data_IF_933871101982
#
_entry.id   IF_933871101982
#
_cell.length_a   1.000
_cell.length_b   1.000
_cell.length_c   1.000
_cell.angle_alpha   90.00
_cell.angle_beta   90.00
_cell.angle_gamma   90.00
#
_symmetry.space_group_name_H-M   'P 1'
#
loop_
_entity.id
_entity.type
_entity.pdbx_description
1 polymer ?
#
# COMPACT_ATOMS: atom_id res chain seq x y z
N UNK A 1 -29.62 -25.91 18.46
CA UNK A 1 -28.80 -26.35 17.89
C UNK A 1 -27.31 -25.16 17.51
N UNK A 2 -28.31 -24.10 16.40
CA UNK A 2 -27.89 -23.54 15.83
C UNK A 2 -26.18 -22.68 15.66
N UNK A 3 -26.14 -21.84 17.62
CA UNK A 3 -25.15 -20.67 17.41
C UNK A 3 -23.71 -21.15 17.17
N UNK A 4 -23.59 -22.40 18.43
CA UNK A 4 -22.30 -22.86 17.97
C UNK A 4 -21.49 -23.88 16.84
N UNK A 5 -22.53 -24.07 16.03
CA UNK A 5 -22.33 -24.47 14.56
C UNK A 5 -22.00 -22.88 13.96
N UNK A 6 -22.77 -22.30 13.87
CA UNK A 6 -22.64 -21.24 13.11
C UNK A 6 -21.41 -20.34 13.27
N UNK A 7 -20.87 -20.47 14.61
CA UNK A 7 -19.31 -19.82 15.24
C UNK A 7 -18.22 -20.60 14.80
N UNK A 8 -18.21 -22.30 14.70
CA UNK A 8 -17.76 -23.00 14.08
C UNK A 8 -17.53 -22.89 12.83
N UNK A 9 -18.13 -22.85 12.12
CA UNK A 9 -18.65 -22.57 10.76
C UNK A 9 -17.72 -21.46 10.11
N UNK A 10 -17.70 -20.13 10.72
CA UNK A 10 -16.92 -19.09 10.58
C UNK A 10 -15.26 -19.28 10.60
N UNK A 11 -15.25 -20.17 11.99
CA UNK A 11 -14.07 -20.47 12.18
C UNK A 11 -13.15 -20.97 11.49
N UNK A 12 -13.55 -22.49 11.36
CA UNK A 12 -13.21 -23.60 10.77
C UNK A 12 -13.51 -24.30 9.50
N UNK A 13 -14.79 -24.06 9.22
CA UNK A 13 -15.01 -24.45 7.69
C UNK A 13 -15.34 -24.02 6.54
N UNK A 14 -15.42 -22.53 6.81
CA UNK A 14 -15.14 -21.65 5.90
C UNK A 14 -14.80 -20.29 6.67
N UNK A 15 -13.39 -20.22 6.17
CA UNK A 15 -12.26 -19.00 6.45
C UNK A 15 -13.13 -18.17 5.35
N UNK A 16 -13.09 -16.61 5.64
CA UNK A 16 -13.73 -15.55 5.02
C UNK A 16 -12.66 -15.56 3.79
N UNK A 17 -11.19 -15.43 3.93
CA UNK A 17 -9.98 -15.13 3.05
C UNK A 17 -10.13 -16.01 2.41
N UNK A 18 -9.90 -17.55 2.26
CA UNK A 18 -9.62 -18.50 1.70
C UNK A 18 -10.77 -18.96 0.64
N UNK A 19 -11.89 -19.43 1.76
CA UNK A 19 -13.15 -19.60 1.26
C UNK A 19 -14.31 -18.58 0.61
N UNK A 20 -14.25 -17.93 1.04
CA UNK A 20 -15.48 -16.70 0.65
C UNK A 20 -14.80 -15.54 -0.29
N UNK A 21 -12.97 -15.90 -0.49
CA UNK A 21 -12.38 -14.79 -0.68
C UNK A 21 -13.06 -13.33 -0.75
N UNK A 22 -13.25 -12.91 0.43
CA UNK A 22 -13.72 -11.67 1.39
C UNK A 22 -13.04 -11.21 1.89
N UNK A 23 -12.32 -9.80 1.41
CA UNK A 23 -11.32 -8.99 2.66
C UNK A 23 -10.00 -9.56 1.69
N UNK A 24 -9.97 -9.76 0.76
CA UNK A 24 -8.88 -9.83 0.24
C UNK A 24 -7.61 -8.51 0.16
N UNK A 25 -8.13 -7.50 -0.17
CA UNK A 25 -7.55 -5.96 -0.50
C UNK A 25 -6.58 -5.61 0.39
N UNK A 26 -7.44 -5.57 2.32
CA UNK A 26 -6.66 -5.67 3.27
C UNK A 26 -5.61 -6.22 3.40
N UNK A 27 -6.02 -7.90 3.30
CA UNK A 27 -5.36 -8.77 3.35
C UNK A 27 -3.97 -8.82 2.75
N UNK A 28 -3.66 -8.80 1.54
CA UNK A 28 -3.06 -8.70 1.14
C UNK A 28 -2.23 -7.10 1.02
N UNK A 29 -2.25 -6.27 1.32
CA UNK A 29 -1.74 -5.21 1.74
C UNK A 29 -1.04 -5.34 2.80
N UNK A 30 -1.47 -5.61 4.13
CA UNK A 30 -0.90 -5.14 5.24
C UNK A 30 -0.28 -6.82 5.95
N UNK A 31 -0.34 -8.12 5.28
CA UNK A 31 0.67 -9.50 5.79
C UNK A 31 2.10 -8.83 5.46
N UNK A 32 2.64 -8.01 5.47
CA UNK A 32 4.26 -7.59 5.31
C UNK A 32 4.29 -7.97 6.92
N UNK A 33 3.93 -7.74 8.15
CA UNK A 33 4.48 -7.43 9.12
C UNK A 33 3.36 -8.76 9.71
N UNK A 34 3.69 -9.25 11.22
CA UNK A 34 2.74 -10.11 12.50
C UNK A 34 1.84 -9.05 12.80
N UNK A 35 2.79 -7.52 13.09
CA UNK A 35 2.55 -6.98 14.42
C UNK A 35 1.04 -6.00 13.65
N UNK A 36 0.89 -5.91 12.62
CA UNK A 36 0.22 -4.96 11.53
C UNK A 36 -0.82 -6.03 11.33
N UNK A 37 -0.27 -7.18 10.50
CA UNK A 37 -1.34 -8.20 10.51
C UNK A 37 -2.38 -8.26 12.37
N UNK A 38 -2.09 -8.27 12.89
CA UNK A 38 -2.66 -8.49 14.42
C UNK A 38 -3.68 -7.27 14.55
N UNK A 39 -3.04 -5.91 14.95
CA UNK A 39 -3.39 -4.84 14.43
C UNK A 39 -4.89 -4.73 13.52
N UNK A 40 -4.44 -5.00 12.85
CA UNK A 40 -5.67 -5.01 11.26
C UNK A 40 -6.71 -6.61 12.19
N UNK A 41 -6.12 -7.17 12.20
CA UNK A 41 -7.16 -8.33 12.52
C UNK A 41 -8.40 -8.22 13.25
N UNK A 42 -7.85 -7.43 14.82
CA UNK A 42 -8.19 -6.76 16.04
C UNK A 42 -9.12 -5.68 15.30
N UNK A 43 -8.84 -5.28 14.91
CA UNK A 43 -9.97 -3.99 14.62
C UNK A 43 -11.01 -4.52 13.29
N UNK A 44 -10.87 -5.28 12.78
CA UNK A 44 -11.67 -6.32 11.61
C UNK A 44 -12.93 -6.70 12.63
N UNK A 45 -12.34 -7.54 13.37
CA UNK A 45 -13.02 -8.38 14.65
C UNK A 45 -14.18 -7.13 15.15
N UNK A 46 -13.53 -5.74 15.92
CA UNK A 46 -13.86 -5.51 17.05
C UNK A 46 -15.37 -4.61 15.27
N UNK A 47 -14.84 -4.22 14.55
CA UNK A 47 -15.89 -3.50 13.12
C UNK A 47 -17.06 -4.16 12.73
N UNK A 48 -16.38 -5.77 12.69
CA UNK A 48 -17.85 -6.25 12.44
C UNK A 48 -18.62 -7.36 13.02
N UNK A 49 -18.59 -7.30 14.38
CA UNK A 49 -19.43 -7.20 15.28
C UNK A 49 -19.97 -6.10 15.57
N UNK A 50 -19.76 -4.98 15.68
CA UNK A 50 -20.37 -3.73 16.42
C UNK A 50 -21.21 -3.18 15.01
N UNK A 51 -20.89 -3.12 13.80
CA UNK A 51 -21.78 -2.76 12.58
C UNK A 51 -22.62 -4.04 12.47
N UNK A 52 -22.65 -5.38 12.61
CA UNK A 52 -23.27 -6.51 12.93
C UNK A 52 -24.88 -6.18 13.32
N UNK A 53 -24.55 -5.94 14.85
CA UNK A 53 -24.97 -5.90 16.06
C UNK A 53 -26.03 -4.07 15.71
N UNK A 54 -25.32 -3.11 14.99
CA UNK A 54 -26.28 -1.50 14.94
C UNK A 54 -26.71 -1.93 13.63
N UNK A 55 -26.43 -2.88 12.51
CA UNK A 55 -27.56 -3.09 11.35
C UNK A 55 -28.38 -4.50 11.59
N UNK A 56 -28.45 -4.89 12.66
CA UNK A 56 -29.23 -5.80 12.95
C UNK A 56 -30.49 -4.75 13.31
N UNK A 57 -30.12 -4.37 14.65
CA UNK A 57 -31.13 -3.31 14.99
C UNK A 57 -31.59 -2.40 14.12
N UNK A 58 -31.29 -1.37 13.06
CA UNK A 58 -31.60 -0.77 12.42
C UNK A 58 -32.60 -1.00 11.11
N UNK A 59 -32.26 -2.40 11.10
CA UNK A 59 -33.01 -3.47 9.97
C UNK A 59 -34.65 -3.15 9.66
N UNK A 60 -35.38 -2.52 10.57
CA UNK A 60 -36.78 -1.98 10.24
C UNK A 60 -37.20 -0.71 9.86
N UNK A 61 -36.10 0.10 9.98
CA UNK A 61 -36.22 1.74 9.05
C UNK A 61 -35.42 1.44 8.35
N UNK A 62 -34.72 0.75 7.87
CA UNK A 62 -33.39 1.34 6.60
C UNK A 62 -34.56 0.35 5.31
N UNK A 63 -35.01 1.22 4.37
CA UNK A 63 -35.49 0.64 2.88
C UNK A 63 -34.69 -0.02 2.43
N UNK A 64 -35.03 -0.77 1.29
CA UNK A 64 -34.62 -2.18 0.29
C UNK A 64 -33.32 -1.07 -0.69
N UNK A 65 -33.97 0.16 -1.17
CA UNK A 65 -33.52 0.97 -1.93
C UNK A 65 -31.95 1.62 -1.80
N UNK A 66 -31.98 1.86 -0.30
CA UNK A 66 -30.69 2.78 0.17
C UNK A 66 -30.18 1.73 1.28
N UNK A 67 -29.46 0.48 1.48
CA UNK A 67 -29.48 -0.35 2.33
C UNK A 67 -27.93 -0.28 2.18
N UNK A 68 -26.90 -0.14 1.11
CA UNK A 68 -25.42 -0.65 0.81
C UNK A 68 -25.14 0.95 1.47
N UNK A 69 -25.45 2.29 1.03
CA UNK A 69 -25.31 3.13 1.59
C UNK A 69 -24.97 3.43 2.88
N UNK A 70 -26.74 3.30 3.68
CA UNK A 70 -26.46 3.15 5.03
C UNK A 70 -25.45 1.77 5.81
N UNK A 71 -25.24 1.03 5.70
CA UNK A 71 -24.10 0.54 6.09
C UNK A 71 -23.06 0.79 5.89
N UNK A 72 -22.82 1.55 4.92
CA UNK A 72 -21.17 1.96 4.98
C UNK A 72 -21.05 3.07 5.79
N UNK A 73 -21.80 3.85 5.72
CA UNK A 73 -22.01 5.43 6.31
C UNK A 73 -21.94 4.49 7.83
N UNK A 74 -22.92 3.58 8.37
CA UNK A 74 -22.55 2.94 9.94
C UNK A 74 -20.85 2.44 10.22
N UNK A 75 -20.71 1.62 8.95
CA UNK A 75 -19.07 1.22 9.37
C UNK A 75 -18.02 1.98 8.93
N UNK A 76 -18.02 3.31 8.68
CA UNK A 76 -17.34 4.42 8.23
C UNK A 76 -16.97 4.90 9.99
N UNK A 77 -18.27 5.70 10.34
CA UNK A 77 -18.06 6.37 11.80
C UNK A 77 -17.76 5.19 13.13
N UNK A 78 -17.63 4.21 12.71
CA UNK A 78 -17.61 2.94 13.62
C UNK A 78 -15.91 2.89 13.32
N UNK A 79 -15.14 2.74 12.01
CA UNK A 79 -13.97 2.92 11.76
C UNK A 79 -13.26 3.81 12.41
N UNK A 80 -14.03 4.99 12.01
CA UNK A 80 -13.61 6.56 12.28
C UNK A 80 -12.95 6.68 14.12
N UNK A 81 -13.84 5.82 14.76
CA UNK A 81 -14.22 5.88 16.38
C UNK A 81 -12.55 4.92 16.83
N UNK A 82 -12.68 3.60 15.85
CA UNK A 82 -11.82 2.86 15.93
C UNK A 82 -10.21 3.91 15.57
N UNK A 83 -9.67 4.34 14.61
CA UNK A 83 -9.02 5.34 14.35
C UNK A 83 -8.08 6.16 15.30
N UNK A 84 -9.21 7.17 15.74
CA UNK A 84 -9.00 7.52 17.04
C UNK A 84 -8.33 7.43 18.10
N UNK A 85 -9.28 5.86 18.80
CA UNK A 85 -8.74 5.08 19.71
C UNK A 85 -7.18 4.44 19.19
N UNK A 86 -6.79 3.99 18.06
CA UNK A 86 -5.72 3.68 18.30
C UNK A 86 -4.71 4.87 18.17
N UNK A 87 -4.90 5.88 17.67
CA UNK A 87 -4.04 7.20 17.53
C UNK A 87 -4.13 7.36 19.26
N UNK A 88 -4.36 6.97 19.75
CA UNK A 88 -4.44 7.32 21.52
C UNK A 88 -3.89 6.72 22.09
N UNK A 89 -3.83 5.50 22.24
CA UNK A 89 -3.66 4.15 22.82
C UNK A 89 -2.22 3.11 22.09
N UNK A 90 -2.21 3.32 20.74
CA UNK A 90 -1.15 2.76 20.30
C UNK A 90 -0.85 3.78 19.05
N UNK A 91 0.31 4.66 19.32
CA UNK A 91 0.80 5.33 18.25
C UNK A 91 1.73 4.47 17.29
N UNK A 92 2.36 4.15 17.28
CA UNK A 92 3.60 2.90 16.61
C UNK A 92 2.45 2.02 15.66
N UNK A 93 1.36 1.66 15.93
CA UNK A 93 0.38 1.15 15.43
C UNK A 93 -0.32 2.21 14.29
N UNK A 94 -0.35 2.97 14.90
CA UNK A 94 -1.06 4.17 14.18
C UNK A 94 -0.18 4.80 12.67
N UNK A 95 0.89 4.75 13.33
CA UNK A 95 2.22 4.93 12.02
C UNK A 95 2.07 4.02 10.59
N UNK A 96 2.09 2.87 11.43
CA UNK A 96 2.25 1.80 10.26
C UNK A 96 0.57 1.54 9.38
N UNK A 97 0.06 1.60 10.27
CA UNK A 97 -1.44 1.24 9.80
C UNK A 97 -2.23 2.30 9.51
N UNK A 98 -2.24 3.67 9.87
CA UNK A 98 -2.95 4.83 9.84
C UNK A 98 -3.11 4.93 8.30
N UNK A 99 -2.26 5.42 7.69
CA UNK A 99 -2.93 4.92 6.05
C UNK A 99 -3.87 3.60 5.49
N UNK A 100 -3.97 2.42 6.35
CA UNK A 100 -4.77 1.19 5.85
C UNK A 100 -5.98 0.88 7.21
N UNK A 101 -6.27 2.04 7.42
CA UNK A 101 -7.73 1.92 8.27
C UNK A 101 -8.61 2.44 7.55
N UNK A 102 -8.48 3.39 6.74
CA UNK A 102 -9.89 3.38 5.45
C UNK A 102 -10.30 2.47 4.77
N UNK A 103 -9.41 1.04 4.31
CA UNK A 103 -9.22 0.29 4.18
C UNK A 103 -10.78 -1.26 4.64
N UNK A 104 -10.27 -0.54 6.10
CA UNK A 104 -11.67 -0.91 6.93
C UNK A 104 -12.90 -1.03 6.72
N UNK A 105 -13.48 0.26 5.94
CA UNK A 105 -14.31 0.78 5.79
C UNK A 105 -14.73 -0.20 4.14
N UNK A 106 -14.39 -0.44 3.58
CA UNK A 106 -14.63 -0.77 2.26
C UNK A 106 -14.10 -2.40 2.44
N UNK A 107 -14.04 -2.72 3.36
CA UNK A 107 -13.34 -3.79 3.53
C UNK A 107 -14.96 -5.39 3.17
N UNK A 108 -15.12 -5.51 2.03
CA UNK A 108 -15.91 -6.65 2.23
C UNK A 108 -15.85 -7.46 2.59
N UNK A 109 -15.66 -8.40 3.76
CA UNK A 109 -15.92 -9.08 4.80
C UNK A 109 -17.03 -8.01 5.33
N UNK A 110 -17.03 -6.86 6.25
CA UNK A 110 -18.06 -6.39 6.58
C UNK A 110 -19.13 -5.74 6.49
N UNK A 111 -19.47 -5.66 5.35
CA UNK A 111 -20.04 -5.58 4.24
C UNK A 111 -20.83 -6.44 3.91
N UNK A 112 -20.16 -7.39 3.23
CA UNK A 112 -21.07 -8.66 3.27
C UNK A 112 -21.49 -9.60 4.19
N UNK A 113 -20.99 -9.42 5.26
CA UNK A 113 -21.72 -10.00 6.44
C UNK A 113 -23.22 -9.44 6.86
N UNK A 114 -22.57 -7.93 6.54
CA UNK A 114 -23.76 -6.79 7.17
C UNK A 114 -25.12 -7.43 6.52
N UNK A 115 -25.05 -7.40 4.86
CA UNK A 115 -26.34 -7.84 4.01
C UNK A 115 -26.11 -9.08 4.02
N UNK A 116 -25.63 -9.74 4.02
CA UNK A 116 -26.18 -11.31 3.88
C UNK A 116 -26.38 -11.90 5.19
N UNK A 117 -26.43 -11.46 6.55
CA UNK A 117 -26.39 -11.76 7.64
C UNK A 117 -27.45 -11.24 8.43
N UNK A 118 -26.53 -10.06 8.67
CA UNK A 118 -27.00 -9.20 10.03
C UNK A 118 -28.28 -8.42 9.53
N UNK A 119 -28.88 -8.10 8.55
CA UNK A 119 -30.01 -8.05 8.21
C UNK A 119 -30.98 -8.68 8.10
N UNK A 120 -30.91 -10.09 8.23
CA UNK A 120 -31.51 -10.64 8.13
C UNK A 120 -32.47 -11.54 9.45
N UNK A 121 -31.16 -11.31 10.31
CA UNK A 121 -30.71 -12.20 11.51
C UNK A 121 -31.46 -11.35 12.96
N UNK A 122 -31.48 -11.36 14.17
CA UNK A 122 -31.33 -11.04 14.96
C UNK A 122 -30.25 -10.63 15.76
N UNK A 123 -30.02 -9.16 16.83
CA UNK A 123 -29.21 -9.30 17.21
C UNK A 123 -28.25 -9.96 18.16
N UNK A 124 -28.04 -10.80 18.67
CA UNK A 124 -27.00 -11.84 19.41
C UNK A 124 -26.28 -12.57 18.32
N UNK A 125 -27.50 -13.37 17.47
CA UNK A 125 -27.19 -13.93 16.21
C UNK A 125 -26.15 -13.27 15.01
N UNK A 126 -26.07 -12.34 15.38
CA UNK A 126 -25.39 -11.59 13.91
C UNK A 126 -24.06 -11.08 15.30
N UNK A 127 -23.83 -10.87 16.16
CA UNK A 127 -22.90 -10.66 16.76
C UNK A 127 -21.58 -11.95 16.84
N UNK A 128 -22.49 -13.31 16.94
CA UNK A 128 -21.67 -14.25 16.83
C UNK A 128 -21.12 -14.58 15.60
N UNK A 129 -22.38 -14.11 14.50
CA UNK A 129 -21.79 -13.92 13.25
C UNK A 129 -20.23 -13.41 13.38
N UNK A 130 -20.35 -12.15 13.24
CA UNK A 130 -19.27 -10.85 13.55
C UNK A 130 -18.26 -11.33 13.82
N UNK A 131 -18.35 -12.01 15.49
CA UNK A 131 -17.55 -12.73 15.69
C UNK A 131 -16.70 -14.10 15.32
N UNK A 132 -16.95 -14.40 14.36
CA UNK A 132 -16.92 -16.05 13.88
C UNK A 132 -16.01 -15.70 12.38
N UNK A 133 -16.84 -14.70 11.77
CA UNK A 133 -16.24 -14.34 10.48
C UNK A 133 -14.45 -13.57 10.94
N UNK A 134 -14.72 -12.46 11.98
CA UNK A 134 -13.86 -11.81 11.96
C UNK A 134 -12.69 -12.59 12.96
N UNK A 135 -13.08 -13.69 13.30
CA UNK A 135 -11.54 -14.44 13.94
C UNK A 135 -11.13 -15.24 12.57
N UNK A 136 -12.40 -15.48 11.63
CA UNK A 136 -11.20 -16.38 10.22
C UNK A 136 -10.90 -15.38 9.91
N UNK A 137 -11.10 -14.43 9.45
CA UNK A 137 -10.38 -13.71 9.07
C UNK A 137 -9.03 -12.89 10.00
N UNK A 138 -9.00 -13.25 11.06
CA UNK A 138 -8.03 -12.88 11.32
C UNK A 138 -6.63 -13.82 11.47
N UNK A 139 -7.04 -15.09 11.76
CA UNK A 139 -6.86 -16.09 10.96
C UNK A 139 -5.94 -16.41 9.82
N UNK A 140 -6.87 -16.18 8.58
CA UNK A 140 -6.00 -15.83 7.52
C UNK A 140 -4.90 -15.03 7.59
N UNK A 141 -5.05 -13.87 7.72
CA UNK A 141 -3.93 -12.70 7.70
C UNK A 141 -2.93 -13.45 8.04
N UNK A 142 -2.56 -14.16 9.62
CA UNK A 142 -1.94 -13.90 10.78
C UNK A 142 -0.97 -15.41 9.44
N UNK A 143 -1.77 -16.44 9.38
CA UNK A 143 -1.10 -17.52 8.17
C UNK A 143 -0.16 -16.65 7.18
N UNK A 144 -1.31 -15.59 6.52
CA UNK A 144 -0.44 -15.30 5.07
C UNK A 144 0.78 -14.22 6.01
N UNK A 145 0.52 -13.30 6.92
CA UNK A 145 1.38 -12.52 7.59
C UNK A 145 3.17 -13.66 7.98
N UNK A 146 3.21 -14.31 8.80
CA UNK A 146 3.90 -15.31 9.50
C UNK A 146 4.28 -16.37 7.98
N UNK A 147 3.97 -16.47 7.08
CA UNK A 147 4.72 -17.00 6.30
C UNK A 147 5.45 -16.02 5.15
N UNK A 148 4.65 -15.01 4.64
CA UNK A 148 5.51 -14.17 4.07
C UNK A 148 6.29 -13.49 5.11
N UNK A 149 6.01 -12.78 6.56
CA UNK A 149 7.99 -12.60 7.13
C UNK A 149 8.85 -13.50 7.25
N UNK A 150 8.48 -14.34 7.58
CA UNK A 150 9.81 -15.84 7.43
C UNK A 150 10.25 -15.64 6.48
N UNK A 151 9.79 -16.30 5.25
CA UNK A 151 10.11 -15.43 3.80
C UNK A 151 10.87 -14.57 3.41
N UNK A 152 10.75 -13.45 3.64
CA UNK A 152 11.26 -12.30 3.59
C UNK A 152 12.30 -12.08 4.44
N UNK A 153 12.04 -12.22 5.97
CA UNK A 153 13.22 -11.60 6.58
C UNK A 153 14.07 -12.85 7.45
N UNK A 154 13.60 -13.94 7.55
CA UNK A 154 14.25 -15.26 8.28
C UNK A 154 13.63 -15.15 9.49
N UNK A 155 13.34 -14.05 9.98
CA UNK A 155 13.29 -14.00 11.17
C UNK A 155 11.75 -13.72 11.44
N UNK A 156 10.92 -14.30 12.32
CA UNK A 156 9.44 -13.74 12.91
C UNK A 156 9.98 -12.87 14.32
N UNK A 157 9.42 -11.60 14.00
CA UNK A 157 9.21 -10.62 14.97
C UNK A 157 8.26 -10.49 15.10
N UNK A 158 7.35 -10.20 16.78
CA UNK A 158 6.24 -10.06 17.40
C UNK A 158 6.95 -8.73 18.51
N UNK A 159 6.09 -7.44 18.27
CA UNK A 159 6.60 -6.67 19.34
C UNK A 159 5.85 -6.28 19.77
N UNK A 160 5.36 -5.72 21.15
CA UNK A 160 4.71 -5.35 21.72
C UNK A 160 3.91 -3.93 21.02
N UNK A 161 2.41 -3.74 20.67
CA UNK A 161 2.12 -2.51 19.96
C UNK A 161 1.94 -1.74 21.25
N UNK A 162 1.88 -1.51 22.47
CA UNK A 162 2.17 -0.96 23.30
C UNK A 162 3.16 -0.11 23.98
N UNK A 163 4.40 -0.68 23.80
CA UNK A 163 5.55 -0.14 24.00
C UNK A 163 6.95 -1.57 22.85
N UNK A 164 7.46 -0.26 21.91
CA UNK A 164 8.55 -0.31 21.03
C UNK A 164 9.65 -1.69 21.68
N UNK A 165 9.82 -1.36 22.88
CA UNK A 165 11.74 -1.87 23.58
C UNK A 165 10.83 -3.16 24.01
N UNK A 166 9.24 -3.60 23.99
CA UNK A 166 9.52 -5.32 24.45
C UNK A 166 9.07 -6.03 23.46
N UNK A 167 10.07 -6.97 23.08
CA UNK A 167 10.02 -8.05 22.16
C UNK A 167 9.52 -9.20 22.56
N UNK A 168 8.50 -9.66 22.90
CA UNK A 168 7.26 -11.02 22.97
C UNK A 168 8.22 -12.15 22.27
N UNK A 169 8.30 -12.04 21.22
CA UNK A 169 9.22 -13.32 20.56
C UNK A 169 10.15 -12.79 19.19
N UNK A 170 11.11 -13.45 19.33
CA UNK A 170 12.04 -12.71 18.27
C UNK A 170 12.79 -14.45 18.03
N UNK A 171 11.95 -15.28 16.93
CA UNK A 171 12.53 -16.42 16.52
C UNK A 171 13.16 -16.06 15.32
N UNK A 172 15.12 -16.50 14.95
CA UNK A 172 15.47 -16.93 13.95
C UNK A 172 15.49 -17.97 13.07
N UNK A 173 15.24 -18.51 12.19
CA UNK A 173 14.95 -19.77 11.74
C UNK A 173 15.86 -20.21 10.48
N UNK A 174 16.12 -19.03 9.82
CA UNK A 174 17.02 -19.20 8.72
C UNK A 174 17.81 -17.78 8.17
N UNK A 175 19.31 -17.93 8.35
CA UNK A 175 20.42 -17.02 8.07
C UNK A 175 20.12 -15.87 7.19
N UNK A 176 20.49 -14.83 6.78
CA UNK A 176 19.78 -13.89 6.37
C UNK A 176 20.24 -14.04 5.03
N UNK A 177 20.95 -15.39 4.75
CA UNK A 177 21.74 -15.54 3.16
C UNK A 177 20.50 -16.13 2.48
N UNK A 178 19.55 -16.74 2.94
CA UNK A 178 18.40 -17.69 2.44
C UNK A 178 16.97 -16.09 2.63
N UNK A 179 17.10 -15.19 2.59
CA UNK A 179 15.75 -14.53 2.55
C UNK A 179 15.76 -13.76 0.98
N UNK A 180 14.41 -14.08 0.89
CA UNK A 180 13.58 -13.78 -0.72
C UNK A 180 13.05 -12.26 -0.27
N UNK A 181 13.50 -11.31 -0.90
CA UNK A 181 13.19 -9.88 -0.61
C UNK A 181 11.99 -9.93 -1.30
N UNK A 182 11.57 -10.49 -2.88
CA UNK A 182 10.27 -10.76 -3.24
C UNK A 182 9.43 -10.91 -2.26
N UNK A 183 9.56 -11.51 -0.90
CA UNK A 183 7.73 -11.99 -0.46
C UNK A 183 7.39 -10.32 0.07
N UNK A 184 8.21 -9.24 0.36
CA UNK A 184 7.88 -8.15 0.63
C UNK A 184 6.87 -6.98 0.02
N UNK A 185 7.20 -7.43 -1.37
CA UNK A 185 6.81 -6.65 -2.66
C UNK A 185 4.85 -7.25 -2.66
N UNK A 186 3.75 -6.93 -3.65
CA UNK A 186 3.00 -7.14 -3.48
C UNK A 186 2.65 -9.15 -4.55
N UNK A 187 3.72 -8.84 -5.40
CA UNK A 187 3.87 -10.08 -5.87
C UNK A 187 3.80 -11.16 -5.04
N UNK A 188 4.70 -11.31 -3.72
CA UNK A 188 4.81 -11.75 -2.90
C UNK A 188 3.44 -12.67 -2.18
N UNK A 189 2.76 -11.43 -1.76
CA UNK A 189 1.23 -11.41 -1.16
C UNK A 189 0.82 -12.39 -2.02
N UNK A 190 0.63 -12.09 -3.48
CA UNK A 190 -0.38 -12.70 -4.43
C UNK A 190 0.49 -14.71 -4.44
N UNK A 191 1.47 -14.47 -4.55
CA UNK A 191 2.15 -16.12 -4.38
C UNK A 191 1.67 -16.49 -2.85
N UNK A 192 2.04 -16.18 -1.98
CA UNK A 192 1.56 -16.79 -0.64
C UNK A 192 0.12 -16.97 -0.41
N UNK A 193 -1.11 -16.43 -1.02
CA UNK A 193 -2.38 -16.44 -0.91
C UNK A 193 -2.16 -17.53 -2.10
N UNK A 194 -1.84 -17.27 -2.80
CA UNK A 194 -2.40 -18.89 -4.06
C UNK A 194 -1.80 -19.94 -3.55
N UNK A 195 -0.78 -19.98 -2.68
CA UNK A 195 -0.38 -21.38 -2.57
C UNK A 195 -0.93 -22.06 -1.14
N UNK A 196 -1.50 -20.82 -0.53
CA UNK A 196 -2.63 -21.38 0.83
C UNK A 196 -4.19 -21.68 0.40
N UNK A 197 -4.26 -20.87 -0.45
CA UNK A 197 -5.75 -21.38 -1.26
C UNK A 197 -5.37 -22.45 -1.60
N UNK A 198 -4.81 -23.27 -2.29
CA UNK A 198 -4.17 -24.27 -3.04
C UNK A 198 -4.35 -25.59 -1.94
N UNK A 199 -3.57 -25.12 -1.03
CA UNK A 199 -3.43 -25.99 0.19
C UNK A 199 -4.25 -26.15 0.82
N UNK A 200 -5.23 -25.28 1.10
CA UNK A 200 -6.67 -25.37 2.08
C UNK A 200 -7.80 -26.15 0.87
N UNK A 201 -8.31 -25.95 -0.66
CA UNK A 201 -8.63 -26.14 -1.43
C UNK A 201 -8.22 -27.94 -1.60
N UNK A 202 -7.22 -28.31 -1.49
CA UNK A 202 -6.51 -29.78 -1.32
C UNK A 202 -6.80 -30.73 0.02
N UNK A 203 -6.38 -29.75 1.16
CA UNK A 203 -7.03 -30.73 2.41
C UNK A 203 -8.60 -30.49 2.38
N UNK A 204 -9.42 -29.60 2.01
CA UNK A 204 -10.69 -29.74 1.75
C UNK A 204 -11.44 -30.83 0.76
N UNK A 205 -10.83 -31.17 -0.30
CA UNK A 205 -10.75 -32.42 -1.20
C UNK A 205 -9.92 -33.61 -0.93
N UNK A 206 -8.78 -33.78 0.08
CA UNK A 206 -8.57 -34.78 0.94
C UNK A 206 -9.80 -35.23 2.08
N UNK A 207 -10.58 -34.96 2.59
CA UNK A 207 -11.20 -34.75 3.52
C UNK A 207 -12.46 -35.82 3.15
N UNK A 208 -12.50 -34.75 1.96
CA UNK A 208 -13.50 -35.44 0.50
C UNK A 208 -13.20 -36.29 -0.22
N UNK A 209 -13.04 -37.78 0.30
CA UNK A 209 -12.61 -39.14 -0.22
C UNK A 209 -12.82 -38.89 -1.98
N UNK A 210 -12.51 -38.62 -2.65
CA UNK A 210 -12.68 -38.44 -3.95
C UNK A 210 -12.04 -37.81 -4.64
N UNK A 211 -10.65 -38.11 -4.94
CA UNK A 211 -9.25 -37.24 -6.25
C UNK A 211 -8.28 -36.90 -5.33
N UNK A 212 -7.44 -37.58 -4.84
CA UNK A 212 -6.33 -37.49 -4.31
C UNK A 212 -5.09 -37.15 -5.08
N UNK A 213 -5.42 -37.24 -6.64
CA UNK A 213 -4.04 -37.09 -7.20
C UNK A 213 -3.45 -35.68 -7.67
N UNK A 214 -4.77 -34.70 -7.58
CA UNK A 214 -4.13 -33.25 -8.02
C UNK A 214 -3.84 -32.26 -6.94
N UNK A 215 -4.00 -32.57 -5.62
CA UNK A 215 -4.05 -31.41 -4.82
C UNK A 215 -2.48 -31.61 -4.04
N UNK A 216 -2.18 -32.86 -4.16
CA UNK A 216 -0.56 -33.40 -3.98
C UNK A 216 0.56 -32.99 -5.15
N UNK A 217 -0.41 -32.96 -5.92
CA UNK A 217 0.83 -32.76 -7.39
C UNK A 217 0.96 -30.61 -7.37
N UNK A 218 -0.31 -29.91 -6.88
CA UNK A 218 0.04 -28.71 -6.51
C UNK A 218 0.94 -27.72 -5.67
N UNK A 219 1.02 -28.69 -4.79
CA UNK A 219 1.57 -28.45 -3.62
C UNK A 219 2.75 -28.96 -3.27
N UNK A 220 3.28 -30.00 -4.19
CA UNK A 220 4.67 -30.72 -5.09
C UNK A 220 5.17 -29.55 -6.14
N UNK A 221 4.41 -28.66 -6.95
CA UNK A 221 4.50 -27.97 -8.07
C UNK A 221 4.96 -26.75 -7.19
N UNK A 222 4.50 -26.36 -6.13
CA UNK A 222 4.76 -25.33 -5.63
C UNK A 222 6.08 -25.14 -5.22
N UNK A 223 5.99 -26.34 -4.17
CA UNK A 223 7.08 -26.38 -3.34
C UNK A 223 8.72 -26.37 -4.39
N UNK A 224 8.14 -27.82 -5.56
CA UNK A 224 9.35 -27.41 -6.85
C UNK A 224 9.14 -26.54 -7.50
N UNK A 225 8.16 -25.30 -7.72
CA UNK A 225 8.58 -24.40 -8.24
C UNK A 225 9.27 -23.24 -7.53
N UNK A 226 9.27 -23.45 -6.06
CA UNK A 226 10.04 -23.00 -4.79
C UNK A 226 11.81 -23.00 -5.24
N UNK A 227 11.83 -24.37 -5.63
CA UNK A 227 12.73 -25.59 -5.74
C UNK A 227 13.35 -25.12 -7.01
N UNK A 228 12.97 -25.12 -7.87
CA UNK A 228 13.51 -24.54 -9.23
C UNK A 228 13.29 -23.38 -9.72
N UNK A 229 13.22 -22.75 -9.08
CA UNK A 229 13.68 -20.89 -9.56
C UNK A 229 15.21 -20.96 -8.55
N UNK A 230 15.88 -22.24 -7.84
CA UNK A 230 17.05 -22.11 -7.44
C UNK A 230 18.05 -22.73 -8.52
N UNK A 231 17.63 -23.35 -9.66
CA UNK A 231 17.73 -24.00 -10.59
C UNK A 231 18.05 -23.18 -11.86
N UNK A 232 17.39 -22.28 -12.35
CA UNK A 232 17.41 -21.68 -13.79
C UNK A 232 17.74 -20.02 -13.95
N UNK A 233 17.41 -19.51 -12.33
CA UNK A 233 17.94 -17.96 -12.34
C UNK A 233 19.48 -17.45 -12.53
N UNK A 234 20.04 -17.42 -13.51
CA UNK A 234 21.35 -16.74 -14.31
C UNK A 234 20.32 -15.38 -15.21
N UNK A 235 20.10 -14.63 -14.28
CA UNK A 235 19.67 -13.05 -14.89
C UNK A 235 21.00 -12.50 -15.29
N UNK A 236 21.50 -12.65 -16.56
CA UNK A 236 22.16 -12.15 -17.55
C UNK A 236 21.53 -11.81 -18.95
N UNK A 237 20.39 -11.24 -18.76
CA UNK A 237 19.68 -11.36 -19.86
C UNK A 237 18.60 -10.53 -20.09
N UNK A 238 18.47 -9.09 -20.31
CA UNK A 238 17.41 -8.23 -20.65
C UNK A 238 15.95 -9.18 -21.50
N UNK A 239 14.86 -9.14 -20.53
CA UNK A 239 13.63 -9.15 -21.34
C UNK A 239 12.91 -8.03 -21.11
N UNK A 240 13.17 -6.69 -22.04
CA UNK A 240 11.85 -5.73 -22.14
C UNK A 240 10.68 -6.46 -22.79
N UNK A 241 9.87 -6.21 -21.43
CA UNK A 241 8.27 -6.73 -21.47
C UNK A 241 7.57 -4.30 -21.48
N UNK A 242 7.34 -4.19 -22.33
CA UNK A 242 6.58 -3.20 -22.60
C UNK A 242 5.32 -3.83 -21.88
N UNK A 243 4.75 -3.27 -21.10
CA UNK A 243 3.55 -3.17 -20.22
C UNK A 243 3.11 -1.74 -19.67
N UNK A 244 1.47 -1.68 -21.01
CA UNK A 244 1.14 -0.40 -21.01
C UNK A 244 0.44 -0.13 -19.21
N UNK A 245 1.11 1.12 -19.39
CA UNK A 245 1.04 1.60 -17.76
C UNK A 245 -0.77 2.34 -18.08
N UNK A 246 -1.17 1.65 -16.95
CA UNK A 246 -2.56 2.77 -16.51
C UNK A 246 -1.60 3.36 -14.97
N UNK A 247 -2.32 4.88 -14.48
CA UNK A 247 -1.80 5.86 -13.52
C UNK A 247 -1.73 5.18 -12.46
N UNK A 248 -0.71 5.11 -11.60
CA UNK A 248 -0.05 4.58 -10.04
C UNK A 248 -0.87 5.82 -9.42
N UNK A 249 -1.78 5.88 -8.57
CA UNK A 249 -2.19 7.10 -8.04
C UNK A 249 -1.64 6.20 -6.00
N UNK A 250 -0.05 6.29 -6.44
CA UNK A 250 0.46 6.51 -5.07
C UNK A 250 0.96 7.67 -4.85
N UNK A 251 0.43 8.83 -3.96
CA UNK A 251 1.11 9.98 -3.28
C UNK A 251 2.71 9.97 -2.55
N UNK A 252 3.26 10.66 -3.18
CA UNK A 252 4.77 10.78 -3.16
C UNK A 252 4.96 10.33 -1.65
N UNK A 253 6.27 9.32 -1.44
CA UNK A 253 7.24 9.36 -0.07
C UNK A 253 8.31 10.40 -0.60
N UNK A 254 7.39 11.58 0.74
CA UNK A 254 8.44 13.03 0.81
C UNK A 254 9.46 12.65 1.38
N UNK A 255 10.64 12.54 0.74
CA UNK A 255 11.97 12.91 0.76
C UNK A 255 11.80 14.51 1.55
N UNK A 256 12.35 14.50 2.65
CA UNK A 256 12.19 15.15 3.49
C UNK A 256 12.11 16.89 3.18
N UNK A 257 10.99 17.77 3.73
CA UNK A 257 10.61 19.02 3.26
C UNK A 257 12.48 19.33 3.11
N UNK A 258 13.24 19.71 1.70
CA UNK A 258 14.41 20.69 1.77
C UNK A 258 13.89 21.46 0.51
N UNK A 259 13.65 23.20 1.86
CA UNK A 259 13.40 23.99 1.10
C UNK A 259 13.83 24.54 -0.29
N UNK A 260 13.24 24.76 -1.68
CA UNK A 260 13.20 25.30 -2.45
C UNK A 260 14.08 26.35 -2.52
N UNK A 261 15.32 26.73 -2.99
CA UNK A 261 15.76 28.03 -2.85
C UNK A 261 16.79 28.21 -3.58
N UNK A 262 17.57 29.25 -3.85
CA UNK A 262 18.52 30.01 -5.01
C UNK A 262 19.63 29.98 -3.97
N UNK A 263 20.82 29.06 -4.69
CA UNK A 263 22.31 29.00 -4.17
C UNK A 263 23.25 29.89 -4.87
N UNK A 264 22.93 30.60 -6.01
CA UNK A 264 23.64 31.58 -6.31
C UNK A 264 22.84 32.29 -7.41
N UNK A 265 23.15 33.97 -7.60
CA UNK A 265 23.27 34.71 -8.87
C UNK A 265 24.01 35.01 -9.18
N UNK A 266 24.30 35.48 -10.56
CA UNK A 266 25.35 35.90 -11.15
C UNK A 266 24.87 36.76 -12.26
N UNK A 267 25.46 37.88 -12.71
CA UNK A 267 24.65 38.99 -14.13
C UNK A 267 26.11 39.00 -14.47
N UNK A 268 25.54 38.60 -15.99
CA UNK A 268 27.06 38.51 -17.19
C UNK A 268 26.41 39.21 -18.29
N UNK A 269 26.69 40.01 -19.25
CA UNK A 269 25.95 40.59 -20.50
C UNK A 269 24.51 40.82 -20.52
N UNK A 270 23.85 41.09 -19.65
CA UNK A 270 22.21 41.33 -19.55
C UNK A 270 21.68 40.21 -19.59
N UNK A 271 22.08 39.17 -19.21
CA UNK A 271 21.37 37.90 -18.65
C UNK A 271 21.68 37.77 -17.25
N UNK A 272 20.46 37.47 -15.85
CA UNK A 272 20.98 36.72 -15.20
C UNK A 272 20.85 35.30 -14.85
N UNK A 273 22.36 34.71 -14.76
CA UNK A 273 21.59 32.86 -14.20
C UNK A 273 21.66 32.91 -12.93
N UNK A 274 20.93 32.10 -12.07
CA UNK A 274 19.85 31.64 -11.29
C UNK A 274 20.69 30.02 -11.23
N UNK A 275 20.95 29.80 -9.96
CA UNK A 275 21.12 28.35 -9.68
C UNK A 275 20.54 28.12 -8.31
N UNK A 276 19.26 27.16 -8.78
CA UNK A 276 18.20 26.84 -7.87
C UNK A 276 18.26 25.78 -7.11
N UNK A 277 18.19 25.30 -6.27
CA UNK A 277 17.61 23.65 -5.54
C UNK A 277 16.90 23.58 -5.00
N UNK A 278 16.31 22.16 -5.52
CA UNK A 278 15.22 21.55 -5.55
C UNK A 278 14.82 20.25 -5.69
N UNK A 279 14.25 19.60 -4.63
CA UNK A 279 13.76 18.35 -3.84
C UNK A 279 14.13 17.14 -5.35
N UNK A 280 14.94 16.30 -5.22
CA UNK A 280 15.41 15.13 -6.13
C UNK A 280 14.05 14.05 -5.63
N UNK A 281 14.18 13.07 -6.61
CA UNK A 281 13.43 11.86 -6.49
C UNK A 281 13.78 10.55 -6.55
N UNK A 282 14.76 10.19 -5.21
CA UNK A 282 15.49 8.92 -4.92
C UNK A 282 14.40 7.67 -4.47
N UNK A 283 14.45 6.45 -5.17
CA UNK A 283 13.47 5.20 -5.01
C UNK A 283 14.12 4.28 -3.27
N UNK A 284 15.78 5.31 -3.27
CA UNK A 284 16.37 4.61 -1.99
C UNK A 284 16.30 5.58 -1.10
N UNK A 285 16.50 5.45 0.47
CA UNK A 285 16.06 6.18 1.39
C UNK A 285 17.39 7.41 1.31
N UNK A 286 17.20 8.43 0.81
CA UNK A 286 17.99 9.65 1.30
C UNK A 286 17.73 10.48 0.11
N UNK A 287 17.19 11.60 0.96
CA UNK A 287 16.94 12.62 -0.20
C UNK A 287 17.81 13.32 -0.95
N UNK A 288 18.14 13.43 -1.91
CA UNK A 288 18.76 13.98 -3.37
C UNK A 288 18.34 15.42 -3.45
N UNK A 289 19.42 16.48 -3.37
CA UNK A 289 18.93 17.67 -4.04
C UNK A 289 19.10 17.40 -5.85
N UNK A 290 18.58 18.45 -6.44
CA UNK A 290 18.56 18.50 -7.57
C UNK A 290 19.47 20.09 -7.73
N UNK A 291 19.23 20.33 -8.72
CA UNK A 291 20.31 21.82 -8.84
C UNK A 291 20.42 21.91 -10.25
N UNK A 292 19.30 23.13 -10.60
CA UNK A 292 18.90 24.11 -11.47
C UNK A 292 19.68 25.03 -12.05
N UNK A 293 20.31 25.08 -13.34
CA UNK A 293 20.88 26.73 -13.94
C UNK A 293 19.42 27.65 -14.73
N UNK A 294 19.00 28.51 -14.38
CA UNK A 294 18.35 29.23 -14.76
C UNK A 294 18.71 30.53 -15.27
N UNK A 295 18.41 31.09 -16.61
CA UNK A 295 18.84 32.15 -17.13
C UNK A 295 17.94 33.12 -17.18
N UNK A 296 17.95 33.98 -17.46
CA UNK A 296 16.64 34.81 -17.36
C UNK A 296 17.46 36.30 -17.82
N UNK A 297 16.66 36.74 -19.12
CA UNK A 297 17.12 37.96 -19.97
C UNK A 297 16.74 39.25 -19.04
N UNK A 298 17.65 40.28 -18.78
CA UNK A 298 16.91 41.36 -17.79
C UNK A 298 16.29 42.12 -18.43
N UNK A 299 16.33 42.64 -19.85
CA UNK A 299 15.51 43.38 -20.58
C UNK A 299 14.13 42.86 -20.56
N UNK A 300 13.72 41.46 -20.61
CA UNK A 300 12.26 40.90 -20.58
C UNK A 300 11.95 40.69 -19.43
N UNK A 301 13.09 40.38 -18.67
CA UNK A 301 12.79 39.77 -17.43
C UNK A 301 11.85 38.11 -18.00
N UNK A 302 12.25 37.76 -18.77
CA UNK A 302 11.44 36.85 -19.12
C UNK A 302 13.01 35.28 -19.59
N UNK A 303 12.53 34.07 -18.95
CA UNK A 303 12.91 32.73 -19.06
C UNK A 303 13.77 32.42 -20.21
N UNK A 304 15.03 32.54 -20.87
CA UNK A 304 15.42 31.58 -21.54
C UNK A 304 16.14 30.43 -21.89
N UNK A 305 16.52 29.92 -20.98
CA UNK A 305 16.76 28.48 -20.64
C UNK A 305 16.74 28.17 -19.21
N UNK A 306 16.74 26.55 -19.32
CA UNK A 306 16.80 26.01 -18.19
C UNK A 306 17.85 24.82 -18.15
N UNK A 307 18.42 24.44 -17.76
CA UNK A 307 19.39 23.07 -17.43
C UNK A 307 19.74 22.88 -16.19
N UNK A 308 19.92 21.55 -16.33
CA UNK A 308 20.17 21.07 -14.89
C UNK A 308 21.73 20.70 -15.00
N UNK A 309 22.00 21.33 -13.83
CA UNK A 309 23.88 21.24 -13.07
C UNK A 309 24.06 20.21 -12.37
N UNK A 310 22.89 19.78 -11.48
CA UNK A 310 23.44 18.08 -11.05
C UNK A 310 22.10 17.40 -10.52
N UNK A 311 22.40 16.41 -11.21
CA UNK A 311 20.97 15.28 -11.33
C UNK A 311 21.39 14.17 -10.01
N UNK A 312 20.50 14.21 -9.26
CA UNK A 312 20.37 13.43 -8.11
C UNK A 312 19.01 12.52 -8.25
N UNK A 313 18.10 12.23 -9.12
CA UNK A 313 17.22 11.52 -9.12
C UNK A 313 18.02 9.81 -9.73
N UNK A 314 16.80 8.94 -9.35
CA UNK A 314 16.76 7.40 -9.59
C UNK A 314 16.74 7.53 -11.21
N UNK A 315 18.13 6.80 -11.42
CA UNK A 315 18.52 6.61 -13.14
C UNK A 315 17.45 5.47 -13.51
N UNK A 316 16.98 5.71 -14.84
CA UNK A 316 15.37 5.35 -15.22
C UNK A 316 14.45 5.49 -14.77
N UNK A 317 13.81 6.56 -14.10
CA UNK A 317 12.83 7.19 -13.82
C UNK A 317 12.66 8.76 -14.10
N UNK A 318 13.37 9.36 -13.34
CA UNK A 318 13.74 10.84 -13.36
C UNK A 318 14.41 11.55 -14.63
N UNK A 319 15.30 10.87 -15.35
CA UNK A 319 15.73 10.68 -15.98
C UNK A 319 15.41 11.21 -17.61
N UNK A 320 13.59 11.06 -17.82
CA UNK A 320 13.10 11.41 -18.72
C UNK A 320 13.08 12.96 -19.03
N UNK A 321 13.14 13.71 -17.87
CA UNK A 321 13.38 15.03 -18.11
C UNK A 321 13.82 15.76 -19.02
N UNK A 322 15.12 14.59 -19.42
CA UNK A 322 16.36 15.01 -20.29
C UNK A 322 15.98 15.58 -21.44
N UNK A 323 14.67 15.67 -22.06
CA UNK A 323 14.06 15.74 -23.21
C UNK A 323 14.29 17.43 -23.61
N UNK A 324 15.26 17.68 -24.53
CA UNK A 324 14.44 19.16 -25.26
C UNK A 324 13.23 19.61 -25.26
N UNK A 325 12.77 18.98 -25.75
CA UNK A 325 11.20 19.20 -26.11
C UNK A 325 10.61 19.94 -24.37
N UNK A 326 11.13 19.54 -23.25
CA UNK A 326 10.73 20.15 -21.97
C UNK A 326 10.86 20.98 -21.53
N UNK A 327 12.58 21.13 -21.79
CA UNK A 327 12.99 22.56 -21.41
C UNK A 327 12.50 23.77 -22.49
N UNK A 328 12.40 23.46 -23.40
CA UNK A 328 11.80 24.51 -24.42
C UNK A 328 10.51 25.65 -23.96
N UNK A 329 9.43 24.21 -22.92
CA UNK A 329 8.19 24.97 -22.71
C UNK A 329 8.45 26.18 -22.03
N UNK A 330 9.68 26.45 -20.96
CA UNK A 330 10.12 26.94 -20.35
C UNK A 330 10.67 28.53 -20.89
N UNK A 331 10.99 28.34 -21.90
CA UNK A 331 11.50 29.76 -22.76
C UNK A 331 10.58 30.63 -23.02
N UNK A 332 10.84 32.10 -22.82
CA UNK A 332 9.76 33.40 -23.27
C UNK A 332 8.77 33.42 -21.77
N UNK A 333 8.77 32.46 -20.61
CA UNK A 333 8.02 32.87 -19.56
C UNK A 333 8.37 33.63 -18.75
N UNK A 334 7.16 34.76 -18.10
CA UNK A 334 7.81 36.27 -17.67
C UNK A 334 6.78 36.21 -16.50
N UNK A 335 5.93 35.35 -16.28
CA UNK A 335 5.27 35.75 -14.49
C UNK A 335 5.20 34.13 -13.68
N UNK A 336 5.21 33.91 -12.83
CA UNK A 336 5.22 33.16 -12.15
C UNK A 336 3.53 31.87 -11.66
N UNK A 337 2.84 32.71 -12.46
CA UNK A 337 1.64 32.02 -13.03
C UNK A 337 1.46 31.60 -14.04
N UNK A 338 1.92 30.07 -14.36
CA UNK A 338 2.27 29.33 -15.99
C UNK A 338 2.35 27.82 -15.22
N UNK A 339 1.29 26.99 -16.34
CA UNK A 339 1.11 25.38 -16.45
C UNK A 339 2.21 25.40 -17.27
N UNK A 340 2.76 23.83 -17.79
CA UNK A 340 3.59 23.30 -18.14
C UNK A 340 3.39 21.80 -18.04
N UNK A 341 3.37 21.10 -19.03
CA UNK A 341 3.41 19.75 -19.74
C UNK A 341 4.04 19.07 -18.87
N UNK A 342 3.68 18.21 -17.54
CA UNK A 342 4.46 16.91 -17.21
C UNK A 342 5.01 15.58 -18.18
N UNK A 343 6.72 15.71 -17.96
CA UNK A 343 6.92 14.71 -18.60
C UNK A 343 6.74 12.90 -18.19
N UNK A 344 5.60 12.32 -19.08
CA UNK A 344 5.37 11.04 -18.88
C UNK A 344 6.12 10.84 -18.25
N UNK A 345 6.03 9.75 -16.80
CA UNK A 345 7.15 8.65 -16.28
C UNK A 345 8.09 9.91 -14.69
N UNK A 346 8.01 10.83 -15.19
CA UNK A 346 8.67 11.71 -14.47
C UNK A 346 8.26 12.67 -13.68
N UNK A 347 7.09 12.48 -13.65
CA UNK A 347 6.32 13.76 -12.75
C UNK A 347 7.04 14.51 -11.47
N UNK A 348 7.22 13.86 -10.95
CA UNK A 348 8.38 14.45 -9.70
C UNK A 348 9.27 15.04 -9.86
N UNK A 349 9.97 15.22 -11.21
CA UNK A 349 11.02 15.87 -11.17
C UNK A 349 10.53 16.85 -12.16
N UNK A 350 9.61 16.55 -12.85
CA UNK A 350 9.13 17.76 -13.55
C UNK A 350 8.43 19.08 -12.84
N UNK A 351 7.70 18.71 -11.82
CA UNK A 351 6.87 19.36 -11.06
C UNK A 351 8.49 20.18 -9.82
N UNK A 352 9.72 19.21 -10.12
CA UNK A 352 10.47 20.06 -9.67
C UNK A 352 11.49 21.20 -10.20
N UNK A 353 11.32 20.80 -11.39
CA UNK A 353 11.75 22.02 -11.95
C UNK A 353 10.98 23.14 -12.26
N UNK A 354 9.53 22.86 -12.56
CA UNK A 354 8.35 24.02 -12.45
C UNK A 354 8.58 24.89 -10.98
N UNK A 355 8.96 23.77 -10.17
CA UNK A 355 8.81 24.87 -9.11
C UNK A 355 9.97 25.74 -8.70
N UNK A 356 11.21 25.28 -9.43
CA UNK A 356 12.63 26.40 -9.23
C UNK A 356 12.25 27.11 -10.13
N UNK A 357 11.41 26.97 -11.18
CA UNK A 357 11.46 28.26 -12.06
C UNK A 357 10.61 29.27 -11.75
N UNK A 358 9.45 28.48 -10.60
CA UNK A 358 8.58 29.70 -10.33
C UNK A 358 9.33 30.59 -8.71
N UNK A 359 10.28 29.91 -8.24
CA UNK A 359 10.65 30.27 -6.96
C UNK A 359 11.82 31.76 -7.79
N UNK A 360 12.06 31.57 -8.80
CA UNK A 360 13.08 32.95 -9.69
C UNK A 360 11.96 33.60 -10.06
N UNK A 361 11.19 33.56 -10.74
CA UNK A 361 10.39 34.34 -11.32
C UNK A 361 9.59 35.26 -9.89
N UNK A 362 8.99 34.44 -9.11
CA UNK A 362 8.62 34.92 -7.56
C UNK A 362 9.86 35.96 -7.26
N UNK A 363 11.01 35.50 -6.96
CA UNK A 363 11.58 36.32 -6.66
C UNK A 363 11.88 37.77 -7.76
N UNK A 364 11.73 37.90 -9.00
CA UNK A 364 11.83 39.03 -9.65
C UNK A 364 10.82 39.53 -9.24
N UNK A 365 9.26 39.09 -8.13
CA UNK A 365 8.01 40.24 -8.21
C UNK A 365 7.18 39.79 -9.80
N UNK A 366 6.87 38.73 -10.23
CA UNK A 366 6.78 38.88 -11.57
C UNK A 366 5.92 37.36 -11.84
#
# INVERSE_FOLDING_TARGET
MERLENFKAGFIRENPIFGLYLGCCSALAISTTLNNAIGMGVAVILVTIMSNVIISAIRKITPDEIRIPVYIVVIATLVKIIQMLVQAYATDLYTALGIFLPLIVVNCIILGRAEAFASKNGLLDSALDGLGMGLGYTFGLLAMSTIRQLLATGMLSFANPFNPTQIFFQAEFFPAEYTISLFKDPIGAFITFACLAAALNAYKASKNKKNWGIGLGVVVLALVAVIAVRGEFNVNTAVEAETPVEPDNSEPVNGGETATGILSESSENGETTYIVSAPGFTATTGGAENTFKIVVDEASGSVKSVEIDTFADTPGIGDAINNVEFFNQFEGLASSDFEVDVQSGATFSSDSVTKAVKTVLESLGK
#
